data_IF_376576329267
#
_entry.id   IF_376576329267
#
_cell.length_a   1.000
_cell.length_b   1.000
_cell.length_c   1.000
_cell.angle_alpha   90.00
_cell.angle_beta   90.00
_cell.angle_gamma   90.00
#
_symmetry.space_group_name_H-M   'P 1'
#
loop_
_entity.id
_entity.type
_entity.pdbx_description
1 polymer ?
#
# COMPACT_ATOMS: atom_id res chain seq x y z
N UNK A 1 -13.56 -1.49 20.79
CA UNK A 1 -13.69 -0.66 19.47
C UNK A 1 -11.81 -0.72 18.43
N UNK A 2 -10.88 -0.91 19.02
CA UNK A 2 -9.18 -1.02 18.82
C UNK A 2 -9.14 -2.12 18.10
N UNK A 3 -9.94 -3.33 18.30
CA UNK A 3 -9.38 -4.69 17.57
C UNK A 3 -9.95 -4.47 16.73
N UNK A 4 -11.12 -3.84 16.13
CA UNK A 4 -12.12 -3.85 15.28
C UNK A 4 -10.95 -2.77 13.83
N UNK A 5 -10.67 -2.06 14.07
CA UNK A 5 -10.36 -1.11 13.81
C UNK A 5 -8.45 -1.19 13.18
N UNK A 6 -7.88 -2.21 13.92
CA UNK A 6 -7.07 -2.88 13.40
C UNK A 6 -7.05 -4.09 12.34
N UNK A 7 -8.10 -4.89 12.73
CA UNK A 7 -8.40 -5.65 12.10
C UNK A 7 -8.87 -5.33 10.65
N UNK A 8 -9.73 -4.57 10.23
CA UNK A 8 -9.95 -3.64 9.13
C UNK A 8 -8.70 -2.71 8.64
N UNK A 9 -7.89 -1.95 9.67
CA UNK A 9 -6.60 -1.95 8.91
C UNK A 9 -5.58 -2.95 8.18
N UNK A 10 -5.18 -3.92 9.05
CA UNK A 10 -5.02 -5.34 8.50
C UNK A 10 -5.47 -5.62 7.02
N UNK A 11 -6.82 -6.07 7.16
CA UNK A 11 -7.41 -6.40 5.91
C UNK A 11 -7.45 -5.85 4.81
N UNK A 12 -7.48 -3.94 4.82
CA UNK A 12 -6.96 -3.02 3.80
C UNK A 12 -5.38 -3.19 3.42
N UNK A 13 -4.69 -3.22 3.57
CA UNK A 13 -3.32 -3.70 3.68
C UNK A 13 -3.04 -4.62 3.11
N UNK A 14 -3.67 -5.90 2.96
CA UNK A 14 -3.85 -7.08 2.31
C UNK A 14 -4.16 -6.77 0.55
N UNK A 15 -5.36 -6.02 1.16
CA UNK A 15 -5.94 -5.80 -0.21
C UNK A 15 -5.45 -4.75 -1.49
N UNK A 16 -4.11 -4.02 -0.48
CA UNK A 16 -3.60 -3.35 -1.01
C UNK A 16 -1.95 -3.81 -1.72
N UNK A 17 -1.79 -5.09 -0.83
CA UNK A 17 -0.71 -5.38 -1.46
C UNK A 17 -1.61 -6.42 -2.48
N UNK A 18 -2.66 -6.80 -2.96
CA UNK A 18 -3.07 -7.82 -3.70
C UNK A 18 -3.44 -7.54 -5.27
N UNK A 19 -4.03 -5.51 -5.07
CA UNK A 19 -3.56 -4.94 -6.38
C UNK A 19 -2.32 -4.43 -6.66
N UNK A 20 -1.30 -4.12 -5.94
CA UNK A 20 -0.11 -3.86 -6.11
C UNK A 20 -0.09 -4.97 -7.02
N UNK A 21 0.46 -5.68 -6.45
CA UNK A 21 0.58 -7.06 -7.58
C UNK A 21 0.60 -7.76 -8.66
N UNK A 22 -1.09 -7.04 -9.05
CA UNK A 22 -1.97 -7.05 -10.10
C UNK A 22 -1.55 -5.77 -11.04
N UNK A 23 -1.10 -4.75 -10.72
CA UNK A 23 -0.63 -3.30 -11.18
C UNK A 23 1.22 -3.84 -11.47
N UNK A 24 1.39 -4.90 -11.47
CA UNK A 24 3.09 -4.95 -11.90
C UNK A 24 3.77 -4.77 -12.73
N UNK A 25 4.79 -3.88 -12.89
CA UNK A 25 5.46 -3.55 -14.37
C UNK A 25 6.98 -3.90 -13.76
N UNK A 26 7.14 -4.28 -12.69
CA UNK A 26 8.10 -4.48 -12.11
C UNK A 26 8.84 -5.86 -11.43
N UNK A 27 8.97 -6.40 -11.67
CA UNK A 27 8.75 -7.92 -10.55
C UNK A 27 9.75 -8.00 -9.21
N UNK A 28 10.96 -6.83 -9.16
CA UNK A 28 11.88 -6.89 -7.57
C UNK A 28 11.33 -6.73 -7.26
N UNK A 29 10.70 -4.75 -7.38
CA UNK A 29 10.39 -4.03 -6.36
C UNK A 29 8.69 -4.42 -6.26
N UNK A 30 8.01 -4.58 -6.77
CA UNK A 30 6.42 -4.98 -6.91
C UNK A 30 5.98 -5.89 -6.00
N UNK A 31 7.14 -6.89 -5.88
CA UNK A 31 7.63 -8.42 -4.72
C UNK A 31 7.72 -7.71 -3.63
N UNK A 32 8.98 -6.54 -3.24
CA UNK A 32 9.36 -6.71 -2.29
C UNK A 32 8.28 -5.29 -1.37
N UNK A 33 7.67 -4.49 -2.54
CA UNK A 33 6.58 -3.32 -1.70
C UNK A 33 5.07 -4.30 -1.55
N UNK A 34 4.74 -5.50 -1.67
CA UNK A 34 3.94 -6.27 -1.52
C UNK A 34 4.29 -6.86 -0.47
N UNK A 35 5.62 -7.69 -0.23
CA UNK A 35 6.11 -8.41 1.18
C UNK A 35 6.03 -7.61 2.41
N UNK A 36 6.22 -6.10 2.45
CA UNK A 36 6.04 -4.95 3.14
C UNK A 36 4.63 -4.88 3.41
N UNK A 37 3.93 -4.52 2.29
CA UNK A 37 2.27 -4.61 2.89
C UNK A 37 2.13 -6.06 3.57
N UNK A 38 2.14 -7.09 3.62
CA UNK A 38 1.77 -8.20 3.96
C UNK A 38 2.05 -8.00 5.41
N UNK A 39 3.36 -7.97 5.94
CA UNK A 39 3.89 -8.14 7.15
C UNK A 39 2.99 -6.79 8.03
N UNK A 40 3.23 -5.62 7.13
CA UNK A 40 2.86 -4.66 7.91
C UNK A 40 1.45 -4.53 8.15
N UNK A 41 0.37 -5.64 7.56
CA UNK A 41 -0.91 -6.52 7.86
C UNK A 41 -0.70 -7.29 8.97
N UNK A 42 -0.07 -8.25 8.73
CA UNK A 42 -0.03 -9.16 9.56
C UNK A 42 0.22 -8.72 11.26
N UNK A 43 1.44 -7.53 11.18
CA UNK A 43 1.85 -7.01 12.56
C UNK A 43 0.91 -5.75 13.20
N UNK A 44 -0.09 -5.72 12.36
CA UNK A 44 -1.08 -4.57 12.64
C UNK A 44 -2.37 -5.67 13.29
N UNK A 45 -2.47 -6.86 12.50
CA UNK A 45 -3.81 -7.89 12.78
C UNK A 45 -3.06 -8.38 14.61
N UNK A 46 -1.65 -9.00 14.53
CA UNK A 46 -1.38 -9.46 15.95
C UNK A 46 -1.26 -8.19 16.79
N UNK A 47 -0.52 -6.77 16.53
CA UNK A 47 -0.62 -6.04 17.78
C UNK A 47 -2.22 -5.38 17.76
N UNK A 48 -3.61 -5.63 17.73
CA UNK A 48 -4.91 -4.93 17.45
C UNK A 48 -5.20 -3.34 18.94
N UNK A 49 -3.93 -3.51 19.82
CA UNK A 49 -4.18 -2.30 20.60
C UNK A 49 -3.38 -1.11 20.71
N UNK A 50 -2.32 -1.18 19.86
CA UNK A 50 -1.67 0.34 19.12
C UNK A 50 -1.24 0.12 17.79
N UNK A 51 -1.14 1.67 17.76
CA UNK A 51 -0.37 1.89 16.35
C UNK A 51 1.12 1.20 16.71
N UNK A 52 1.50 1.02 15.22
CA UNK A 52 2.13 0.41 14.79
C UNK A 52 3.18 1.11 13.83
N UNK A 53 4.27 1.22 14.01
CA UNK A 53 5.40 2.45 13.17
C UNK A 53 5.80 1.50 11.64
N UNK A 54 6.40 0.56 11.89
CA UNK A 54 6.55 -0.06 10.73
C UNK A 54 5.02 -0.13 10.01
N UNK A 55 3.76 -0.43 10.08
CA UNK A 55 2.36 -0.50 9.37
C UNK A 55 2.42 1.02 8.74
N UNK A 56 2.63 1.97 9.83
CA UNK A 56 2.94 3.29 9.49
C UNK A 56 3.72 3.64 8.08
N UNK A 57 5.20 3.36 7.61
CA UNK A 57 6.25 3.46 7.00
C UNK A 57 5.35 2.02 6.09
N UNK A 58 4.62 0.81 6.37
CA UNK A 58 4.15 0.21 5.00
C UNK A 58 2.81 1.12 4.38
N UNK A 59 2.23 1.43 4.71
CA UNK A 59 1.44 2.47 4.47
C UNK A 59 1.56 3.54 3.48
N UNK A 60 2.84 4.57 4.03
CA UNK A 60 3.04 5.45 3.39
C UNK A 60 3.88 4.76 2.02
N UNK A 61 4.50 3.53 2.31
CA UNK A 61 5.16 3.01 0.71
C UNK A 61 3.93 2.68 -0.03
N UNK A 62 3.26 1.94 0.33
CA UNK A 62 1.75 1.71 -0.07
C UNK A 62 0.76 2.53 -0.88
N UNK A 63 1.64 4.29 -0.22
CA UNK A 63 1.05 5.31 -0.89
C UNK A 63 1.78 6.03 -2.28
N UNK A 64 2.86 6.13 -2.02
CA UNK A 64 4.16 6.98 -2.80
C UNK A 64 4.65 5.82 -3.74
N UNK A 65 4.85 4.71 -3.74
CA UNK A 65 4.94 4.07 -4.54
C UNK A 65 3.83 3.71 -5.89
N UNK A 66 2.64 3.51 -5.69
CA UNK A 66 1.66 3.99 -6.61
C UNK A 66 2.11 5.14 -7.11
N UNK A 67 1.95 6.50 -6.70
CA UNK A 67 1.93 7.56 -7.49
C UNK A 67 3.68 7.32 -8.88
N UNK A 68 4.75 6.82 -7.65
CA UNK A 68 6.11 6.53 -8.67
C UNK A 68 5.59 5.79 -10.19
N UNK A 69 4.65 4.21 -9.73
CA UNK A 69 3.63 3.55 -10.71
C UNK A 69 3.23 4.82 -11.83
N UNK A 70 2.42 5.27 -11.15
CA UNK A 70 1.74 6.48 -12.22
C UNK A 70 2.78 7.02 -13.36
N UNK A 71 3.47 7.54 -12.87
CA UNK A 71 4.38 8.59 -13.38
C UNK A 71 5.00 7.80 -14.53
N UNK A 72 5.22 6.44 -14.22
CA UNK A 72 6.35 5.20 -14.95
C UNK A 72 5.26 4.77 -16.62
N UNK A 73 3.79 5.00 -15.72
CA UNK A 73 2.68 4.05 -16.88
C UNK A 73 2.59 5.56 -17.50
N UNK A 74 2.86 6.79 -17.40
CA UNK A 74 2.57 8.09 -18.35
C UNK A 74 3.88 8.30 -19.06
N UNK A 75 5.00 8.02 -18.96
CA UNK A 75 5.69 9.19 -18.95
C UNK A 75 6.82 7.79 -19.46
N UNK A 76 7.50 6.47 -19.31
CA UNK A 76 8.24 5.26 -19.42
C UNK A 76 7.58 4.47 -20.59
N UNK A 77 6.69 3.98 -19.95
CA UNK A 77 5.98 2.42 -20.45
C UNK A 77 5.53 2.80 -21.85
N UNK A 78 4.77 4.06 -22.12
CA UNK A 78 4.42 4.46 -23.43
C UNK A 78 5.27 4.26 -25.11
N UNK A 79 6.62 5.21 -24.23
CA UNK A 79 7.65 5.09 -24.78
C UNK A 79 8.68 3.79 -25.33
N UNK A 80 8.95 3.24 -24.51
CA UNK A 80 9.00 2.06 -25.00
C UNK A 80 8.17 0.79 -25.45
N UNK A 81 7.04 1.17 -25.36
CA UNK A 81 6.12 -0.24 -25.96
C UNK A 81 5.57 0.15 -27.29
N UNK A 82 5.40 1.52 -27.45
CA UNK A 82 5.03 2.72 -28.84
C UNK A 82 3.24 2.36 -28.50
N UNK A 83 2.71 2.60 -27.36
CA UNK A 83 1.15 2.47 -27.44
C UNK A 83 1.32 3.51 -27.05
N UNK A 84 -0.20 4.44 -27.30
CA UNK A 84 -0.39 5.39 -26.88
C UNK A 84 -0.78 5.60 -25.24
N UNK A 85 -0.34 6.53 -24.67
CA UNK A 85 -0.56 7.35 -22.96
C UNK A 85 -1.64 6.48 -22.78
N UNK A 86 -2.94 7.24 -22.95
CA UNK A 86 -4.38 6.87 -22.65
C UNK A 86 -4.54 5.69 -22.38
N UNK A 87 -4.07 4.72 -23.41
CA UNK A 87 -4.95 3.00 -23.54
C UNK A 87 -4.11 2.38 -21.97
N UNK A 88 -2.90 2.69 -21.81
CA UNK A 88 -2.00 2.58 -20.80
C UNK A 88 -2.52 2.79 -19.16
N UNK A 89 -2.84 4.23 -19.19
CA UNK A 89 -3.25 4.75 -18.13
C UNK A 89 -4.80 4.24 -18.05
N UNK A 90 -5.59 3.75 -18.80
CA UNK A 90 -6.85 3.65 -18.42
C UNK A 90 -7.24 2.07 -17.95
N UNK A 91 -6.07 1.09 -18.50
CA UNK A 91 -6.15 -0.06 -18.17
C UNK A 91 -5.39 -0.39 -16.68
N UNK A 92 -4.07 0.49 -16.70
CA UNK A 92 -3.16 0.46 -15.44
C UNK A 92 -3.93 1.21 -14.51
N UNK A 93 -4.25 2.41 -14.44
CA UNK A 93 -4.10 3.53 -13.60
C UNK A 93 -5.55 3.04 -12.29
N UNK A 94 -6.53 2.44 -12.72
CA UNK A 94 -7.53 2.46 -11.77
C UNK A 94 -7.06 1.25 -10.92
N UNK A 95 -6.40 -0.04 -11.14
CA UNK A 95 -6.03 -0.76 -10.12
C UNK A 95 -4.45 0.16 -9.36
N UNK A 96 -3.69 0.72 -9.89
CA UNK A 96 -2.93 1.76 -9.15
C UNK A 96 -3.54 2.73 -8.12
N UNK A 97 -4.20 3.26 -8.27
CA UNK A 97 -5.06 4.20 -7.41
C UNK A 97 -6.13 3.23 -6.49
N UNK A 98 -6.57 2.42 -6.88
CA UNK A 98 -6.98 0.94 -5.42
C UNK A 98 -6.10 1.01 -4.97
N UNK A 99 -4.96 0.77 -5.07
CA UNK A 99 -3.62 0.22 -4.03
C UNK A 99 -3.50 1.30 -3.25
N UNK A 100 -3.15 2.49 -3.78
CA UNK A 100 -3.29 3.78 -3.47
C UNK A 100 -4.27 4.26 -1.93
N UNK A 101 -5.84 4.25 -2.45
CA UNK A 101 -6.81 4.54 -1.34
C UNK A 101 -6.76 3.66 -0.57
N UNK A 102 -6.65 1.98 -0.54
CA UNK A 102 -7.08 0.99 0.08
C UNK A 102 -5.58 1.78 1.27
N UNK A 103 -4.49 1.87 0.88
CA UNK A 103 -2.90 2.26 2.03
C UNK A 103 -3.31 3.23 2.64
N UNK A 104 -3.88 4.46 2.10
CA UNK A 104 -4.24 5.76 2.69
C UNK A 104 -5.23 5.24 3.75
N UNK A 105 -6.77 4.43 3.23
CA UNK A 105 -7.35 4.39 4.61
C UNK A 105 -6.66 3.46 5.44
N UNK A 106 -6.08 2.58 5.17
CA UNK A 106 -5.35 1.90 6.09
C UNK A 106 -4.62 2.61 7.08
N UNK A 107 -3.74 3.96 6.48
CA UNK A 107 -2.86 4.99 7.35
C UNK A 107 -3.91 5.45 8.14
N UNK A 108 -5.28 5.92 7.89
CA UNK A 108 -5.96 6.61 8.34
C UNK A 108 -6.84 6.10 9.86
N UNK A 109 -6.69 4.89 9.57
CA UNK A 109 -7.47 3.79 10.74
C UNK A 109 -6.22 3.84 11.34
N UNK A 110 -4.72 3.44 11.15
CA UNK A 110 -3.53 3.44 12.37
C UNK A 110 -3.50 4.37 12.88
N UNK A 111 -3.58 5.59 12.53
CA UNK A 111 -4.12 7.35 13.46
C UNK A 111 -4.77 7.17 14.41
N UNK A 112 -6.15 6.63 14.07
CA UNK A 112 -6.93 6.56 14.53
C UNK A 112 -6.54 5.50 16.39
N UNK A 113 -5.53 4.44 15.97
CA UNK A 113 -5.23 3.63 17.18
C UNK A 113 -4.23 4.60 17.93
N UNK A 114 -4.31 4.00 19.32
CA UNK A 114 -3.21 4.88 20.54
C UNK A 114 -1.81 4.36 20.43
N UNK A 115 -0.93 5.54 19.95
CA UNK A 115 0.47 5.39 20.45
C UNK A 115 1.10 4.25 21.06
N UNK A 116 1.45 3.19 20.43
CA UNK A 116 2.51 2.26 21.31
C UNK A 116 4.08 3.18 22.37
N UNK A 117 3.66 3.07 23.55
CA UNK A 117 4.55 3.44 24.70
C UNK A 117 5.25 2.69 24.51
N UNK A 118 7.02 2.69 23.94
CA UNK A 118 8.21 2.15 23.98
C UNK A 118 8.95 2.22 25.64
N UNK A 119 9.09 1.08 26.37
CA UNK A 119 9.71 1.43 27.32
C UNK A 119 10.77 1.97 27.53
N UNK A 120 10.78 3.92 27.60
CA UNK A 120 12.25 4.13 27.78
C UNK A 120 13.29 3.54 28.31
N UNK A 121 14.00 2.93 28.03
CA UNK A 121 15.49 2.67 28.55
C UNK A 121 16.62 3.46 29.04
#
# INVERSE_FOLDING_TARGET
>A
MSKKIATTSGLLLIMAAITNILARIDIIIDLTITIILIIGAAVTIEQHEHRNEFTIGACILGTVYPIIKLLAFYYWLPAILNIPQHTLLETGAPIIITTMILSILALTLQFKLPPKKYPRY
#
